data_IF_253404667991
#
_entry.id   IF_253404667991
#
_cell.length_a   1.000
_cell.length_b   1.000
_cell.length_c   1.000
_cell.angle_alpha   90.00
_cell.angle_beta   90.00
_cell.angle_gamma   90.00
#
_symmetry.space_group_name_H-M   'P 1'
#
loop_
_entity.id
_entity.type
_entity.pdbx_description
1 polymer ?
#
# COMPACT_ATOMS: atom_id res chain seq x y z
N UNK A 1 6.73 48.76 -29.26
CA UNK A 1 7.59 47.62 -30.20
C UNK A 1 8.49 47.59 -28.51
N UNK A 2 8.59 46.05 -28.13
CA UNK A 2 7.98 44.62 -28.24
C UNK A 2 8.56 44.52 -26.74
N UNK A 3 7.20 43.89 -26.03
CA UNK A 3 7.78 42.97 -25.16
C UNK A 3 8.43 41.41 -25.54
N UNK A 4 9.17 41.40 -24.45
CA UNK A 4 10.37 39.90 -24.77
C UNK A 4 11.14 40.19 -23.46
N UNK A 5 10.22 39.40 -22.30
CA UNK A 5 11.15 39.91 -20.57
C UNK A 5 11.21 38.15 -20.22
N UNK A 6 10.60 37.41 -21.33
CA UNK A 6 9.79 35.94 -20.41
C UNK A 6 10.03 34.69 -21.58
N UNK A 7 11.10 34.73 -22.15
CA UNK A 7 11.63 33.52 -23.25
C UNK A 7 12.55 33.31 -22.95
N UNK A 8 13.24 33.01 -21.69
CA UNK A 8 14.40 31.62 -21.41
C UNK A 8 14.41 31.26 -20.64
N UNK A 9 13.42 30.65 -19.84
CA UNK A 9 13.44 29.39 -19.00
C UNK A 9 12.21 28.02 -19.43
N UNK A 10 12.32 28.10 -20.50
CA UNK A 10 11.23 26.93 -21.92
C UNK A 10 12.24 26.56 -22.21
N UNK A 11 13.65 26.22 -21.87
CA UNK A 11 14.15 25.46 -23.03
C UNK A 11 15.05 24.26 -22.15
N UNK A 12 14.67 24.51 -21.22
CA UNK A 12 15.04 22.98 -20.45
C UNK A 12 14.35 21.62 -19.79
N UNK A 13 13.62 22.28 -20.91
CA UNK A 13 12.16 20.86 -20.37
C UNK A 13 11.80 19.63 -21.43
N UNK A 14 12.73 19.67 -21.74
CA UNK A 14 12.02 19.01 -24.02
C UNK A 14 13.27 17.45 -24.14
N UNK A 15 13.73 16.72 -22.26
CA UNK A 15 14.62 15.81 -22.91
C UNK A 15 14.82 14.57 -21.61
N UNK A 16 13.01 14.41 -21.39
CA UNK A 16 13.07 13.05 -20.85
C UNK A 16 11.38 12.63 -21.39
N UNK A 17 11.52 12.75 -22.99
CA UNK A 17 10.36 11.21 -23.14
C UNK A 17 11.00 10.68 -23.80
N UNK A 18 11.56 9.31 -22.75
CA UNK A 18 12.17 7.95 -23.24
C UNK A 18 11.24 7.13 -23.34
N UNK A 19 10.38 6.79 -24.08
CA UNK A 19 9.71 5.92 -24.67
C UNK A 19 8.87 4.85 -23.55
N UNK A 20 7.94 5.04 -23.42
CA UNK A 20 7.18 3.52 -22.81
C UNK A 20 6.02 3.39 -23.89
N UNK A 21 6.25 2.79 -25.10
CA UNK A 21 5.07 2.57 -25.67
C UNK A 21 5.44 1.13 -25.41
N UNK A 22 4.26 0.58 -24.39
CA UNK A 22 4.47 -0.62 -23.62
C UNK A 22 3.39 -0.97 -25.12
N UNK A 23 3.66 -2.54 -24.97
CA UNK A 23 2.69 -3.27 -26.11
C UNK A 23 1.32 -3.74 -25.48
N UNK A 24 0.25 -4.22 -25.89
CA UNK A 24 -0.92 -4.08 -24.82
C UNK A 24 -1.64 -5.31 -24.38
N UNK A 25 -0.47 -6.16 -24.86
CA UNK A 25 -0.52 -7.59 -24.44
C UNK A 25 0.74 -8.21 -23.65
N UNK A 26 1.72 -7.66 -22.85
CA UNK A 26 3.06 -8.15 -22.27
C UNK A 26 2.29 -8.47 -21.19
N UNK A 27 2.27 -9.37 -20.71
CA UNK A 27 2.30 -9.46 -18.70
C UNK A 27 3.69 -8.18 -18.17
N UNK A 28 3.70 -7.24 -17.51
CA UNK A 28 4.46 -6.90 -16.88
C UNK A 28 5.79 -7.64 -16.05
N UNK A 29 6.75 -7.90 -16.32
CA UNK A 29 7.82 -8.18 -15.58
C UNK A 29 7.67 -8.35 -14.36
N UNK A 30 7.47 -9.10 -12.88
CA UNK A 30 7.60 -8.56 -12.17
C UNK A 30 9.05 -8.34 -11.75
N UNK A 31 9.01 -6.74 -11.30
CA UNK A 31 10.63 -6.41 -10.68
C UNK A 31 10.85 -7.26 -10.22
N UNK A 32 12.56 -7.88 -9.71
CA UNK A 32 12.95 -9.00 -9.09
C UNK A 32 12.67 -8.01 -7.67
N UNK A 33 12.11 -9.15 -6.65
CA UNK A 33 12.17 -8.33 -5.21
C UNK A 33 13.44 -8.30 -4.51
N UNK A 34 13.78 -7.15 -3.60
CA UNK A 34 15.15 -7.07 -3.54
C UNK A 34 15.83 -8.48 -2.53
N UNK A 35 17.15 -9.08 -2.98
CA UNK A 35 17.40 -10.06 -2.66
C UNK A 35 17.50 -10.86 -0.80
N UNK A 36 17.27 -9.52 0.04
CA UNK A 36 16.92 -9.46 1.29
C UNK A 36 15.45 -9.62 1.86
N UNK A 37 14.76 -10.08 1.25
CA UNK A 37 13.12 -9.55 1.89
C UNK A 37 13.18 -11.34 1.78
N UNK A 38 12.31 -11.30 3.31
CA UNK A 38 11.80 -12.81 4.04
C UNK A 38 10.86 -12.37 3.69
N UNK A 39 10.27 -13.86 2.93
CA UNK A 39 8.74 -13.77 1.85
C UNK A 39 8.13 -14.61 3.54
N UNK A 40 6.79 -14.13 3.33
CA UNK A 40 6.08 -14.63 4.34
C UNK A 40 5.24 -15.84 3.49
N UNK A 41 4.91 -16.94 4.49
CA UNK A 41 3.75 -18.11 3.65
C UNK A 41 2.25 -17.57 3.43
N UNK A 42 1.84 -17.92 2.43
CA UNK A 42 0.75 -17.56 1.94
C UNK A 42 -0.53 -18.14 2.79
N UNK A 43 -1.60 -17.97 2.73
CA UNK A 43 -2.50 -18.44 3.69
C UNK A 43 -3.19 -18.46 4.90
N UNK A 44 -2.24 -18.26 5.31
CA UNK A 44 -2.07 -18.25 7.20
C UNK A 44 -1.48 -16.65 7.25
N UNK A 45 -1.77 -15.90 8.83
CA UNK A 45 -1.43 -14.76 9.41
C UNK A 45 -0.41 -15.04 9.86
N UNK A 46 0.59 -14.65 9.39
CA UNK A 46 2.06 -14.49 9.91
C UNK A 46 2.09 -14.07 11.24
N UNK A 47 2.90 -15.25 12.12
CA UNK A 47 3.06 -14.49 13.27
C UNK A 47 4.93 -13.93 13.05
N UNK A 48 4.88 -12.80 13.83
CA UNK A 48 6.59 -12.24 13.89
C UNK A 48 6.63 -10.98 14.56
N UNK A 49 7.36 -9.84 14.59
CA UNK A 49 7.38 -9.11 15.13
C UNK A 49 6.71 -7.75 15.20
N UNK A 50 5.93 -7.84 14.11
CA UNK A 50 5.18 -6.77 13.73
C UNK A 50 3.44 -7.48 13.66
N UNK A 51 3.23 -8.66 13.80
CA UNK A 51 1.67 -9.09 13.99
C UNK A 51 1.47 -9.42 15.13
N UNK A 52 2.67 -9.33 16.16
CA UNK A 52 2.51 -9.93 17.42
C UNK A 52 1.78 -9.60 18.47
N UNK A 53 1.25 -8.31 18.08
CA UNK A 53 0.61 -7.37 18.93
C UNK A 53 -0.63 -6.74 18.58
N UNK A 54 -0.89 -7.69 17.33
CA UNK A 54 -2.05 -6.88 16.44
C UNK A 54 -3.35 -7.32 16.59
N UNK A 55 -4.38 -7.30 16.33
CA UNK A 55 -5.55 -8.18 16.40
C UNK A 55 -5.13 -8.99 15.06
N UNK A 56 -5.79 -10.38 15.01
CA UNK A 56 -5.77 -11.52 14.04
C UNK A 56 -7.10 -10.71 12.99
N UNK A 57 -7.11 -10.43 11.88
CA UNK A 57 -8.49 -10.17 11.05
C UNK A 57 -9.33 -11.62 11.16
N UNK A 58 -10.74 -11.31 11.28
CA UNK A 58 -11.91 -12.26 11.33
C UNK A 58 -12.08 -13.01 9.59
N UNK A 59 -11.39 -12.05 8.68
CA UNK A 59 -11.70 -12.39 7.64
C UNK A 59 -10.35 -12.35 6.70
N UNK A 60 -10.63 -12.96 5.25
CA UNK A 60 -9.28 -12.70 4.13
C UNK A 60 -8.28 -13.80 4.22
N UNK A 61 -7.71 -14.17 3.06
CA UNK A 61 -6.67 -15.22 3.12
C UNK A 61 -5.47 -13.76 3.09
N UNK A 62 -4.38 -14.55 3.51
CA UNK A 62 -2.77 -14.06 3.05
C UNK A 62 -2.43 -14.37 1.37
N UNK A 63 -2.83 -13.53 0.50
CA UNK A 63 -1.97 -13.86 -1.04
C UNK A 63 -0.58 -13.74 -0.49
N UNK A 64 0.06 -12.92 -0.62
CA UNK A 64 1.43 -12.51 -0.16
C UNK A 64 1.72 -11.60 0.86
N UNK A 65 2.82 -11.95 1.42
CA UNK A 65 3.51 -10.98 2.15
C UNK A 65 5.30 -11.04 2.16
N UNK A 66 6.11 -10.19 2.83
CA UNK A 66 7.15 -10.06 3.05
C UNK A 66 7.99 -8.91 4.75
N UNK A 67 9.00 -9.64 4.81
CA UNK A 67 9.57 -8.59 6.02
C UNK A 67 10.67 -7.86 4.98
N UNK A 68 11.10 -6.56 4.63
CA UNK A 68 12.46 -5.91 4.58
C UNK A 68 13.22 -5.88 5.75
N UNK A 69 13.93 -6.23 6.48
CA UNK A 69 14.61 -6.13 7.95
C UNK A 69 15.28 -4.50 8.04
N UNK A 70 16.16 -4.22 6.48
CA UNK A 70 16.80 -3.10 6.33
C UNK A 70 15.70 -1.97 7.11
N UNK A 71 14.82 -1.97 5.86
CA UNK A 71 13.74 -0.63 6.07
C UNK A 71 12.48 -0.92 7.19
N UNK A 72 12.77 -2.18 8.09
CA UNK A 72 12.08 -2.17 9.37
C UNK A 72 10.39 -2.50 8.58
N UNK A 73 10.00 -2.97 7.95
CA UNK A 73 8.83 -3.29 8.03
C UNK A 73 8.13 -4.17 7.63
N UNK A 74 7.10 -4.82 7.96
CA UNK A 74 6.39 -5.62 7.10
C UNK A 74 5.28 -5.36 6.28
N UNK A 75 5.02 -6.12 4.84
CA UNK A 75 3.76 -5.90 4.20
C UNK A 75 3.45 -7.35 4.15
N UNK A 76 1.95 -7.41 3.91
CA UNK A 76 0.93 -8.19 3.74
C UNK A 76 -0.03 -7.92 3.08
N UNK A 77 -0.73 -8.70 1.77
CA UNK A 77 -1.88 -8.45 1.24
C UNK A 77 -2.91 -9.58 1.47
N UNK A 78 -3.91 -9.22 1.38
CA UNK A 78 -5.15 -10.24 1.56
C UNK A 78 -6.38 -10.13 0.32
N UNK A 79 -6.47 -11.40 0.11
CA UNK A 79 -7.64 -10.96 -0.77
C UNK A 79 -8.82 -11.31 -0.04
N UNK A 80 -10.13 -12.09 -0.59
CA UNK A 80 -11.66 -11.94 -0.06
C UNK A 80 -11.89 -10.94 1.39
N UNK A 81 -11.02 -9.94 1.07
CA UNK A 81 -11.44 -8.35 2.26
C UNK A 81 -11.86 -7.39 1.71
N UNK A 82 -13.33 -8.11 1.39
CA UNK A 82 -14.07 -6.84 0.84
C UNK A 82 -14.03 -5.21 1.86
N UNK A 83 -15.02 -4.56 0.99
CA UNK A 83 -14.74 -3.19 2.01
C UNK A 83 -15.28 -3.15 3.29
N UNK A 84 -16.40 -3.75 3.49
CA UNK A 84 -16.86 -4.36 5.08
C UNK A 84 -15.75 -5.06 5.48
N UNK A 85 -15.30 -5.42 5.24
CA UNK A 85 -14.79 -6.81 6.14
C UNK A 85 -13.07 -5.74 6.46
N UNK A 86 -12.60 -5.26 5.58
CA UNK A 86 -11.62 -3.81 5.49
C UNK A 86 -11.90 -3.21 6.60
N UNK A 87 -13.01 -2.48 6.88
CA UNK A 87 -13.32 -1.62 7.53
C UNK A 87 -13.84 -2.06 8.86
N UNK A 88 -14.32 -3.90 9.18
CA UNK A 88 -14.30 -4.41 10.62
C UNK A 88 -12.86 -4.65 11.29
N UNK A 89 -11.48 -5.05 10.09
CA UNK A 89 -10.33 -4.78 10.30
C UNK A 89 -9.61 -3.45 11.10
N UNK A 90 -10.00 -2.68 10.21
CA UNK A 90 -9.97 -0.89 11.11
C UNK A 90 -9.96 -1.07 12.25
N UNK A 91 -11.77 -1.30 12.71
CA UNK A 91 -12.37 -1.41 13.70
C UNK A 91 -11.97 -2.22 15.02
N UNK A 92 -11.56 -3.23 14.31
CA UNK A 92 -10.95 -4.17 15.47
C UNK A 92 -9.20 -3.43 16.16
N UNK A 93 -8.32 -2.67 14.61
CA UNK A 93 -7.54 -2.16 14.78
C UNK A 93 -7.61 -0.88 16.09
N UNK A 94 -8.77 -0.10 15.86
CA UNK A 94 -8.83 0.89 17.10
C UNK A 94 -9.58 0.80 18.14
N UNK A 95 -9.81 -0.52 18.22
CA UNK A 95 -10.02 -1.38 19.45
C UNK A 95 -8.89 -1.61 20.14
N UNK A 96 -7.92 -2.13 19.52
CA UNK A 96 -6.66 -2.33 20.10
C UNK A 96 -5.78 -1.59 20.41
N UNK A 97 -6.03 0.00 20.72
CA UNK A 97 -5.49 1.19 20.95
C UNK A 97 -5.18 2.15 19.52
N UNK A 98 -5.44 1.48 18.06
CA UNK A 98 -4.30 2.31 16.63
C UNK A 98 -5.36 3.56 17.05
N UNK A 99 -4.62 4.79 16.74
CA UNK A 99 -5.62 6.00 16.74
C UNK A 99 -5.48 6.36 15.32
N UNK A 100 -6.34 6.65 14.10
CA UNK A 100 -6.53 7.57 12.65
C UNK A 100 -5.81 8.44 12.54
N UNK A 101 -4.68 8.84 12.06
CA UNK A 101 -3.89 9.47 11.69
C UNK A 101 -4.36 10.33 10.56
N UNK A 102 -5.18 9.65 9.11
CA UNK A 102 -5.76 9.77 8.26
C UNK A 102 -6.05 9.09 7.36
N UNK A 103 -7.46 9.45 6.79
CA UNK A 103 -7.88 8.54 5.58
C UNK A 103 -8.73 9.29 4.16
N UNK A 104 -8.02 8.21 3.48
CA UNK A 104 -8.62 8.86 1.90
C UNK A 104 -9.43 8.48 1.31
N UNK A 105 -10.19 9.01 0.41
CA UNK A 105 -11.07 7.45 -0.11
C UNK A 105 -11.61 8.20 -1.82
N UNK A 106 -11.67 7.39 -2.44
CA UNK A 106 -11.95 8.39 -4.13
C UNK A 106 -12.73 6.78 -4.52
N UNK A 107 -13.61 7.10 -5.41
CA UNK A 107 -14.60 6.66 -6.50
C UNK A 107 -13.76 6.64 -7.70
N UNK A 108 -13.68 5.29 -8.12
CA UNK A 108 -12.67 4.99 -9.60
C UNK A 108 -13.86 4.88 -10.19
N UNK A 109 -13.50 4.67 -11.67
CA UNK A 109 -14.23 4.53 -13.12
C UNK A 109 -15.58 3.38 -13.05
N UNK A 110 -15.22 2.49 -12.45
CA UNK A 110 -16.41 1.69 -12.36
C UNK A 110 -17.77 1.64 -11.32
N UNK A 111 -17.20 2.62 -9.85
CA UNK A 111 -18.22 2.83 -9.30
C UNK A 111 -17.47 2.62 -7.68
N UNK A 112 -16.63 1.56 -7.88
CA UNK A 112 -15.82 1.11 -6.80
C UNK A 112 -15.49 1.87 -6.07
N UNK A 113 -15.16 1.91 -4.60
CA UNK A 113 -14.33 2.81 -3.57
C UNK A 113 -13.07 2.36 -3.40
N UNK A 114 -12.01 3.02 -3.70
CA UNK A 114 -10.93 2.92 -3.24
C UNK A 114 -10.09 3.66 -1.61
N UNK A 115 -9.96 3.34 -0.58
CA UNK A 115 -9.54 3.88 0.40
C UNK A 115 -8.48 3.10 1.01
N UNK A 116 -7.40 4.44 1.17
CA UNK A 116 -6.63 4.36 1.90
C UNK A 116 -6.58 5.00 3.56
N UNK A 117 -6.09 4.22 4.38
CA UNK A 117 -5.97 4.65 6.16
C UNK A 117 -4.87 4.52 6.58
N UNK A 118 -4.06 5.48 7.36
CA UNK A 118 -3.34 5.44 7.74
C UNK A 118 -3.63 5.70 9.74
N UNK A 119 -2.93 4.40 10.65
CA UNK A 119 -3.12 4.60 11.93
C UNK A 119 -2.13 4.68 12.38
N UNK A 120 -2.11 4.86 13.77
CA UNK A 120 -0.23 4.93 14.89
C UNK A 120 -1.25 4.16 15.99
N UNK A 121 -0.01 3.63 16.66
CA UNK A 121 -0.29 3.51 18.29
C UNK A 121 1.42 2.95 18.59
N UNK A 122 1.65 4.47 19.51
CA UNK A 122 2.76 4.31 20.43
C UNK A 122 4.28 4.40 18.75
N UNK A 123 5.30 3.64 18.67
CA UNK A 123 6.26 3.64 17.85
C UNK A 123 5.77 2.90 16.57
N UNK A 124 4.46 2.14 16.96
CA UNK A 124 4.25 1.32 15.55
C UNK A 124 2.89 2.15 14.52
N UNK A 125 2.94 2.16 13.21
CA UNK A 125 2.62 2.76 12.18
C UNK A 125 1.81 1.53 11.10
N UNK A 126 0.42 2.00 11.19
CA UNK A 126 0.01 0.82 10.28
C UNK A 126 -0.68 1.52 9.09
N UNK A 127 -0.44 1.24 7.56
CA UNK A 127 -1.27 1.78 6.60
C UNK A 127 -2.07 0.17 6.07
N UNK A 128 -3.26 0.46 6.11
CA UNK A 128 -4.25 -0.06 4.83
C UNK A 128 -4.61 0.68 3.86
N UNK A 129 -4.46 -0.15 2.54
CA UNK A 129 -5.19 0.16 1.29
C UNK A 129 -6.24 -1.12 0.66
N UNK A 130 -7.64 -0.56 0.94
CA UNK A 130 -8.06 -1.59 0.29
C UNK A 130 -9.27 -1.15 -1.06
N UNK A 131 -9.48 -1.61 -1.98
CA UNK A 131 -10.51 -1.60 -2.84
C UNK A 131 -10.79 -3.26 -3.27
N UNK A 132 -12.23 -3.23 -3.52
CA UNK A 132 -12.90 -4.38 -4.23
C UNK A 132 -12.69 -5.31 -2.59
N UNK A 133 -12.53 -6.79 -3.47
CA UNK A 133 -11.67 -7.97 -1.92
C UNK A 133 -10.08 -7.83 -1.50
N UNK A 134 -9.63 -6.97 -2.27
CA UNK A 134 -7.82 -6.48 -1.75
C UNK A 134 -7.82 -5.61 -0.51
N UNK A 135 -7.19 -6.54 0.48
CA UNK A 135 -6.29 -4.99 1.08
C UNK A 135 -5.25 -5.61 1.06
N UNK A 136 -4.39 -4.57 0.93
CA UNK A 136 -3.18 -4.03 1.66
C UNK A 136 -2.89 -3.32 3.05
N UNK A 137 -1.56 -4.32 3.64
CA UNK A 137 -1.22 -3.44 4.87
C UNK A 137 0.13 -3.72 5.00
N UNK A 138 0.60 -2.41 5.45
CA UNK A 138 2.05 -2.13 6.19
C UNK A 138 2.29 -1.91 6.80
N UNK A 139 2.83 -2.34 8.12
CA UNK A 139 3.16 -1.71 9.31
C UNK A 139 4.97 -2.04 9.49
N UNK A 140 5.16 -0.64 10.25
CA UNK A 140 6.08 -0.27 10.79
C UNK A 140 6.34 0.09 12.26
N UNK A 141 7.39 -0.64 12.61
CA UNK A 141 8.09 0.55 14.43
C UNK A 141 9.13 0.85 13.94
N UNK A 142 8.67 2.37 14.62
CA UNK A 142 9.98 3.22 14.66
C UNK A 142 11.35 2.79 15.50
#
# INVERSE_FOLDING_TARGET
MKKAGGIFLIAVLFFLMAACAGDPGGSLPASPLPGNLIMLDAGEWPENEYTADMPHPESGTVERGWIDPEKKYCYIEFSDMTQSKSEQYVEALKKAGFREAGKVSEKIGNGDLSVGILLTREDTGVSLSYLNDLCAMYIKKK
#
